data_IF_449238145512
#
_entry.id   IF_449238145512
#
_cell.length_a   1.000
_cell.length_b   1.000
_cell.length_c   1.000
_cell.angle_alpha   90.00
_cell.angle_beta   90.00
_cell.angle_gamma   90.00
#
_symmetry.space_group_name_H-M   'P 1'
#
loop_
_entity.id
_entity.type
_entity.pdbx_description
1 polymer ?
#
# COMPACT_ATOMS: atom_id res chain seq x y z
N UNK A 1 17.45 44.48 -58.27
CA UNK A 1 18.42 44.33 -58.72
C UNK A 1 18.77 42.87 -58.72
N UNK A 2 18.50 41.99 -59.36
CA UNK A 2 19.31 41.38 -60.65
C UNK A 2 19.97 40.38 -59.65
N UNK A 3 19.56 39.11 -59.91
CA UNK A 3 19.71 38.22 -61.25
C UNK A 3 20.47 36.92 -61.57
N UNK A 4 19.12 35.89 -61.58
CA UNK A 4 19.83 35.23 -62.87
C UNK A 4 20.51 34.07 -63.00
N UNK A 5 19.87 32.54 -62.50
CA UNK A 5 19.95 31.89 -63.50
C UNK A 5 21.36 30.81 -64.23
N UNK A 6 20.69 29.26 -64.50
CA UNK A 6 21.60 28.31 -64.96
C UNK A 6 21.29 27.30 -64.33
N UNK A 7 20.92 26.49 -64.57
CA UNK A 7 20.65 25.30 -66.04
C UNK A 7 20.98 24.26 -66.76
N UNK A 8 20.64 23.07 -66.50
CA UNK A 8 20.88 21.89 -67.24
C UNK A 8 22.57 21.26 -67.30
N UNK A 9 22.40 20.12 -67.14
CA UNK A 9 22.28 19.15 -68.22
C UNK A 9 22.40 17.48 -67.99
N UNK A 10 21.46 16.79 -68.40
CA UNK A 10 21.47 15.13 -68.65
C UNK A 10 22.38 14.69 -68.84
N UNK A 11 22.72 13.22 -68.52
CA UNK A 11 23.33 12.24 -68.84
C UNK A 11 22.48 10.70 -68.69
N UNK A 12 22.37 10.50 -69.81
CA UNK A 12 21.69 9.02 -69.84
C UNK A 12 22.74 8.24 -70.44
N UNK A 13 22.70 6.88 -69.63
CA UNK A 13 23.27 5.83 -69.56
C UNK A 13 22.09 4.48 -69.88
N UNK A 14 21.56 4.23 -70.97
CA UNK A 14 21.21 2.95 -71.25
C UNK A 14 21.99 1.45 -70.73
N UNK A 15 21.83 0.59 -70.01
CA UNK A 15 22.09 -0.81 -70.09
C UNK A 15 21.06 -1.77 -69.82
N UNK A 16 20.38 -2.31 -71.06
CA UNK A 16 19.99 -3.62 -71.06
C UNK A 16 19.27 -4.52 -69.92
N UNK A 17 18.59 -4.99 -70.61
CA UNK A 17 17.53 -5.89 -69.78
C UNK A 17 18.08 -7.12 -69.69
N UNK A 18 17.95 -8.07 -68.83
CA UNK A 18 18.47 -9.58 -68.60
C UNK A 18 17.14 -9.87 -68.00
N UNK A 19 16.04 -10.53 -68.78
CA UNK A 19 15.02 -11.31 -68.57
C UNK A 19 15.18 -12.55 -67.49
N UNK A 20 15.39 -12.73 -66.27
CA UNK A 20 15.35 -14.38 -66.18
C UNK A 20 13.94 -14.77 -65.26
N UNK A 21 13.03 -15.40 -66.11
CA UNK A 21 11.80 -15.64 -65.57
C UNK A 21 12.15 -16.76 -64.58
N UNK A 22 12.15 -16.88 -63.35
CA UNK A 22 11.78 -17.35 -62.49
C UNK A 22 10.22 -17.70 -62.11
N UNK A 23 10.35 -19.00 -61.79
CA UNK A 23 8.88 -19.60 -61.63
C UNK A 23 8.79 -19.60 -59.84
N UNK A 24 7.97 -17.91 -59.58
CA UNK A 24 7.96 -17.99 -58.11
C UNK A 24 6.45 -19.52 -57.93
N UNK A 25 7.53 -20.46 -57.10
CA UNK A 25 6.01 -20.88 -56.65
C UNK A 25 5.39 -20.66 -55.59
N UNK A 26 4.31 -20.07 -55.43
CA UNK A 26 3.15 -19.82 -54.39
C UNK A 26 2.96 -20.91 -53.09
N UNK A 27 3.99 -20.61 -52.66
CA UNK A 27 3.44 -21.22 -51.08
C UNK A 27 2.15 -20.45 -50.24
N UNK A 28 1.63 -20.74 -50.63
CA UNK A 28 -0.01 -20.13 -49.57
C UNK A 28 0.72 -20.91 -48.10
N UNK A 29 1.32 -20.17 -47.08
CA UNK A 29 1.01 -20.05 -45.92
C UNK A 29 -0.10 -19.84 -45.40
N UNK A 30 -1.01 -20.65 -45.24
CA UNK A 30 -2.45 -20.36 -44.70
C UNK A 30 -1.83 -20.23 -42.96
N UNK A 31 -1.70 -18.65 -43.01
CA UNK A 31 -1.74 -18.23 -41.12
C UNK A 31 -3.02 -18.83 -40.96
N UNK A 32 -2.86 -19.74 -39.90
CA UNK A 32 -3.49 -20.11 -39.24
C UNK A 32 -3.84 -18.57 -38.17
N UNK A 33 -5.30 -18.25 -38.30
CA UNK A 33 -6.07 -16.90 -37.23
C UNK A 33 -4.88 -17.24 -35.96
N UNK A 34 -4.40 -16.48 -35.65
CA UNK A 34 -3.79 -16.49 -34.10
C UNK A 34 -5.23 -16.20 -33.02
N UNK A 35 -5.48 -17.39 -32.83
CA UNK A 35 -6.60 -16.95 -31.39
C UNK A 35 -6.16 -15.55 -30.60
N UNK A 36 -6.79 -14.88 -30.90
CA UNK A 36 -7.28 -13.49 -29.88
C UNK A 36 -7.09 -13.83 -28.82
N UNK A 37 -5.61 -13.82 -27.83
CA UNK A 37 -5.48 -14.00 -26.66
C UNK A 37 -6.44 -13.33 -26.08
N UNK A 38 -7.73 -14.06 -24.82
CA UNK A 38 -8.71 -13.53 -24.14
C UNK A 38 -7.73 -12.87 -23.04
N UNK A 39 -8.37 -11.57 -23.65
CA UNK A 39 -7.71 -10.27 -22.78
C UNK A 39 -8.53 -10.69 -21.01
N UNK A 40 -7.26 -11.28 -20.49
CA UNK A 40 -7.88 -11.86 -18.86
C UNK A 40 -8.00 -10.45 -18.65
N UNK A 41 -9.28 -10.46 -17.94
CA UNK A 41 -9.54 -9.37 -17.26
C UNK A 41 -9.27 -9.00 -15.91
N UNK A 42 -8.81 -8.13 -15.08
CA UNK A 42 -8.09 -7.92 -14.12
C UNK A 42 -8.43 -9.14 -12.84
N UNK A 43 -7.02 -9.55 -12.74
CA UNK A 43 -7.68 -10.60 -11.30
C UNK A 43 -7.80 -10.43 -10.37
N UNK A 44 -8.89 -11.02 -9.68
CA UNK A 44 -9.54 -11.15 -8.55
C UNK A 44 -8.37 -10.95 -7.73
N UNK A 45 -8.14 -10.74 -6.22
CA UNK A 45 -7.67 -10.92 -5.24
C UNK A 45 -7.44 -12.38 -4.85
N UNK A 46 -6.18 -12.80 -5.58
CA UNK A 46 -6.28 -14.71 -4.59
C UNK A 46 -4.82 -14.42 -4.36
N UNK A 47 -4.94 -15.87 -3.38
CA UNK A 47 -4.11 -16.26 -2.82
C UNK A 47 -3.07 -17.49 -3.61
N UNK A 48 -2.15 -17.64 -3.41
CA UNK A 48 -1.35 -17.12 -2.28
C UNK A 48 -1.26 -15.69 -2.18
N UNK A 49 -0.90 -14.99 -1.24
CA UNK A 49 -0.01 -13.62 -1.43
C UNK A 49 0.98 -13.96 -1.16
N UNK A 50 2.19 -13.06 -1.92
CA UNK A 50 3.63 -12.90 -1.89
C UNK A 50 4.52 -11.73 -0.66
N UNK A 51 5.48 -12.64 0.05
CA UNK A 51 6.02 -11.29 1.10
C UNK A 51 7.12 -10.34 0.23
N UNK A 52 6.36 -9.51 0.20
CA UNK A 52 7.56 -8.30 -0.63
C UNK A 52 8.35 -7.81 0.07
N UNK A 53 8.14 -7.48 1.04
CA UNK A 53 9.09 -6.53 2.36
C UNK A 53 8.37 -7.24 3.71
N UNK A 54 9.87 -7.49 4.25
CA UNK A 54 9.85 -7.50 6.21
C UNK A 54 10.90 -6.64 6.67
N UNK A 55 10.39 -5.82 7.48
CA UNK A 55 11.38 -5.49 8.19
C UNK A 55 11.38 -5.64 10.11
N UNK A 56 11.95 -6.32 10.57
CA UNK A 56 11.72 -6.70 11.35
C UNK A 56 11.97 -8.24 11.52
N UNK A 57 11.33 -8.97 13.18
CA UNK A 57 10.50 -10.64 12.70
C UNK A 57 9.22 -10.69 12.84
N UNK A 58 8.80 -11.10 11.81
CA UNK A 58 7.48 -11.97 11.80
C UNK A 58 7.40 -13.51 11.85
N UNK A 59 6.45 -14.37 11.59
CA UNK A 59 6.42 -15.61 12.05
C UNK A 59 4.91 -15.83 10.70
N UNK A 60 4.78 -17.57 10.25
CA UNK A 60 3.50 -17.78 9.20
C UNK A 60 3.09 -18.60 10.77
N UNK A 61 2.05 -18.43 10.64
CA UNK A 61 1.54 -19.25 11.37
C UNK A 61 0.24 -20.12 11.06
N UNK A 62 0.72 -21.48 10.71
CA UNK A 62 -0.33 -22.29 9.93
C UNK A 62 -1.62 -22.76 11.04
N UNK A 63 -2.36 -23.53 10.47
CA UNK A 63 -3.87 -23.98 10.57
C UNK A 63 -3.34 -24.90 11.98
N UNK A 64 -2.64 -25.35 12.57
CA UNK A 64 -2.70 -26.55 13.69
C UNK A 64 -1.52 -25.00 14.61
N UNK A 65 -1.52 -23.77 14.61
CA UNK A 65 -0.64 -23.08 15.39
C UNK A 65 0.74 -23.21 15.13
N UNK A 66 1.37 -24.07 14.26
CA UNK A 66 3.03 -23.42 14.44
C UNK A 66 3.51 -23.12 13.65
N UNK A 67 4.45 -22.18 14.40
CA UNK A 67 5.25 -21.08 13.68
C UNK A 67 6.04 -21.05 13.21
N UNK A 68 6.71 -20.69 12.07
CA UNK A 68 7.83 -20.48 11.19
C UNK A 68 7.98 -19.29 11.05
N UNK A 69 9.20 -18.89 10.89
CA UNK A 69 10.37 -17.50 10.69
C UNK A 69 9.85 -16.86 9.22
N UNK A 70 9.01 -15.90 8.90
CA UNK A 70 8.47 -15.30 7.84
C UNK A 70 9.96 -14.91 7.07
N UNK A 71 10.07 -14.86 5.67
CA UNK A 71 11.28 -14.42 5.22
C UNK A 71 10.40 -13.52 4.03
N UNK A 72 11.39 -12.91 3.13
CA UNK A 72 11.07 -12.22 1.83
C UNK A 72 11.00 -13.13 0.97
N UNK A 73 10.05 -12.87 0.04
CA UNK A 73 9.78 -13.88 -1.25
C UNK A 73 8.75 -15.20 -1.00
N UNK A 74 8.88 -15.49 0.56
CA UNK A 74 8.02 -16.54 0.91
C UNK A 74 5.93 -16.23 0.13
N UNK A 75 5.69 -17.48 -0.08
CA UNK A 75 4.25 -17.31 0.23
C UNK A 75 3.52 -17.57 1.00
N UNK A 76 2.47 -16.95 1.28
CA UNK A 76 1.34 -17.28 2.78
C UNK A 76 0.02 -17.37 1.84
N UNK A 77 -0.37 -18.81 1.83
CA UNK A 77 -2.01 -19.55 1.73
C UNK A 77 -3.20 -19.05 2.55
N UNK A 78 -3.70 -19.96 2.32
CA UNK A 78 -5.20 -20.34 2.41
C UNK A 78 -5.28 -21.01 3.82
N UNK A 79 -5.72 -20.31 5.24
CA UNK A 79 -5.88 -20.41 6.20
C UNK A 79 -4.15 -20.06 7.11
N UNK A 80 -3.52 -19.50 6.14
CA UNK A 80 -2.33 -19.18 6.98
C UNK A 80 -2.03 -17.95 7.66
N UNK A 81 -1.83 -17.34 8.85
CA UNK A 81 -1.64 -16.37 9.80
C UNK A 81 -0.32 -15.75 9.60
N UNK A 82 -0.30 -14.29 9.78
CA UNK A 82 1.08 -13.56 9.96
C UNK A 82 0.89 -13.27 11.53
N UNK A 83 1.88 -13.35 12.05
CA UNK A 83 2.47 -12.62 13.73
C UNK A 83 3.33 -11.95 13.46
N UNK A 84 3.01 -10.43 13.37
CA UNK A 84 4.80 -9.66 13.83
C UNK A 84 4.94 -9.06 14.66
N UNK A 85 6.14 -9.13 15.77
CA UNK A 85 6.71 -8.85 16.59
C UNK A 85 6.60 -7.14 16.98
N UNK A 86 7.25 -6.42 17.92
CA UNK A 86 7.43 -4.99 18.16
C UNK A 86 8.54 -4.36 17.09
N UNK A 87 8.45 -3.65 16.45
CA UNK A 87 9.25 -2.55 15.86
C UNK A 87 9.33 -3.45 14.13
N UNK A 88 8.41 -4.34 13.59
CA UNK A 88 8.28 -5.27 13.12
C UNK A 88 7.32 -4.58 11.35
N UNK A 89 7.50 -4.82 10.16
CA UNK A 89 6.78 -4.08 9.11
C UNK A 89 6.56 -5.07 8.21
N UNK A 90 5.63 -5.69 7.70
CA UNK A 90 5.31 -6.83 6.40
C UNK A 90 4.43 -6.03 5.44
N UNK A 91 5.26 -6.20 4.51
CA UNK A 91 4.36 -6.11 2.77
C UNK A 91 3.79 -6.96 2.55
N UNK A 92 2.89 -7.21 1.72
CA UNK A 92 2.56 -8.12 0.96
C UNK A 92 1.99 -7.90 0.08
N UNK A 93 1.51 -8.39 -1.24
CA UNK A 93 0.88 -8.62 -2.21
C UNK A 93 0.50 -9.64 -2.73
N UNK A 94 -0.91 -9.46 -3.50
CA UNK A 94 -1.89 -10.20 -3.90
C UNK A 94 -1.55 -10.42 -5.36
N UNK A 95 -2.54 -11.39 -5.72
CA UNK A 95 -2.36 -11.88 -7.80
C UNK A 95 -2.75 -10.27 -8.46
N UNK A 96 -3.95 -9.77 -7.81
CA UNK A 96 -4.32 -8.76 -8.36
C UNK A 96 -3.60 -7.33 -8.39
N UNK A 97 -2.45 -7.33 -7.43
CA UNK A 97 -1.57 -6.21 -7.47
C UNK A 97 -1.93 -5.42 -6.05
N UNK A 98 -3.55 -6.07 -4.99
CA UNK A 98 -3.51 -5.17 -4.22
C UNK A 98 -2.26 -5.36 -3.20
N UNK A 99 -2.18 -4.55 -1.96
CA UNK A 99 -1.32 -4.52 -1.28
C UNK A 99 -1.66 -4.12 0.56
N UNK A 100 -1.14 -5.19 1.01
CA UNK A 100 -1.22 -5.19 2.31
C UNK A 100 -0.23 -5.09 3.57
N UNK A 101 -0.83 -4.33 4.42
CA UNK A 101 0.92 -3.55 5.21
C UNK A 101 0.34 -3.73 6.42
N UNK A 102 0.88 -5.10 7.38
CA UNK A 102 1.33 -5.60 8.71
C UNK A 102 2.44 -4.75 9.19
N UNK A 103 2.04 -3.71 10.24
CA UNK A 103 2.70 -2.89 11.63
C UNK A 103 2.92 -3.90 12.62
N UNK A 104 3.14 -3.41 13.13
CA UNK A 104 3.92 -4.04 14.77
C UNK A 104 2.65 -4.53 15.43
N UNK A 105 3.12 -5.66 16.20
CA UNK A 105 2.13 -6.34 16.95
C UNK A 105 0.88 -6.47 16.13
N UNK A 106 0.68 -7.11 15.26
CA UNK A 106 -0.26 -7.27 14.49
C UNK A 106 -0.50 -9.00 14.23
N UNK A 107 -1.68 -9.23 14.32
CA UNK A 107 -2.03 -10.68 13.89
C UNK A 107 -2.75 -11.32 13.05
N UNK A 108 -3.13 -11.66 11.28
CA UNK A 108 -3.93 -11.82 11.03
C UNK A 108 -3.64 -13.58 10.77
N UNK A 109 -5.05 -13.48 9.95
CA UNK A 109 -5.38 -15.19 9.21
C UNK A 109 -5.77 -14.71 7.86
N UNK A 110 -5.38 -15.34 6.81
CA UNK A 110 -5.88 -15.16 5.22
C UNK A 110 -6.27 -16.52 5.04
N UNK A 111 -7.66 -15.86 3.85
CA UNK A 111 -8.84 -17.05 3.89
C UNK A 111 -9.19 -16.42 2.44
N UNK A 112 -9.26 -17.40 1.63
CA UNK A 112 -9.62 -17.13 0.27
C UNK A 112 -11.53 -18.05 0.27
N UNK A 113 -12.11 -17.14 -0.26
CA UNK A 113 -14.00 -18.02 -0.13
C UNK A 113 -14.16 -17.81 -1.44
N UNK A 114 -14.74 -19.33 -1.93
CA UNK A 114 -14.37 -19.89 -3.03
C UNK A 114 -16.05 -19.24 -3.75
N UNK A 115 -17.00 -19.22 -2.66
CA UNK A 115 -18.37 -18.93 -2.90
C UNK A 115 -18.66 -17.89 -3.52
N UNK A 116 -18.04 -16.32 -3.43
CA UNK A 116 -17.61 -15.21 -3.77
C UNK A 116 -16.53 -14.85 -4.17
N UNK A 117 -15.42 -15.69 -4.84
CA UNK A 117 -14.14 -15.51 -5.22
C UNK A 117 -13.45 -14.30 -4.45
N UNK A 118 -13.71 -13.94 -3.18
CA UNK A 118 -12.94 -12.91 -2.25
C UNK A 118 -11.99 -13.20 -1.55
N UNK A 119 -11.07 -12.54 -1.03
CA UNK A 119 -9.80 -12.45 -0.29
C UNK A 119 -10.63 -12.30 0.99
N UNK A 120 -10.56 -12.48 2.37
CA UNK A 120 -10.75 -12.51 3.93
C UNK A 120 -9.42 -12.19 4.53
N UNK A 121 -9.12 -11.45 5.04
CA UNK A 121 -8.18 -11.45 5.96
C UNK A 121 -8.92 -11.15 7.36
N UNK A 122 -8.72 -11.89 8.60
CA UNK A 122 -9.20 -11.94 9.48
C UNK A 122 -8.49 -11.28 10.64
N UNK A 123 -8.50 -10.23 11.07
CA UNK A 123 -7.63 -9.69 11.93
C UNK A 123 -8.00 -9.85 13.42
N UNK A 124 -7.19 -10.67 13.49
CA UNK A 124 -7.11 -11.00 15.39
C UNK A 124 -6.71 -9.70 16.56
N UNK A 125 -5.49 -8.72 15.90
CA UNK A 125 -4.83 -7.94 16.46
C UNK A 125 -3.79 -7.29 16.20
N UNK A 126 -3.96 -5.85 16.87
CA UNK A 126 -3.46 -5.24 15.86
C UNK A 126 -3.61 -3.96 14.69
N UNK A 127 -2.93 -3.83 13.69
CA UNK A 127 -3.72 -3.61 12.33
C UNK A 127 -3.18 -3.90 11.69
N UNK A 128 -3.99 -3.83 10.15
CA UNK A 128 -4.07 -3.82 8.67
C UNK A 128 -4.26 -2.40 7.56
N UNK A 129 -3.20 -2.57 6.96
CA UNK A 129 -3.87 -1.00 5.98
C UNK A 129 -3.56 -1.76 4.68
N UNK A 130 -5.16 -1.15 4.10
CA UNK A 130 -4.88 -2.45 2.83
C UNK A 130 -5.07 -1.25 1.31
N UNK A 131 -4.40 -0.93 0.03
CA UNK A 131 -4.81 -0.58 -1.05
C UNK A 131 -5.32 -1.60 -2.05
N UNK A 132 -6.37 -1.49 -1.68
CA UNK A 132 -7.06 -2.79 -2.74
C UNK A 132 -7.57 -1.90 -4.05
N UNK A 133 -6.97 -2.80 -4.97
CA UNK A 133 -7.24 -2.34 -6.35
C UNK A 133 -8.68 -2.30 -6.58
N UNK A 134 -9.17 -0.95 -7.65
CA UNK A 134 -10.55 -0.95 -7.89
C UNK A 134 -10.63 -1.67 -9.53
N UNK A 135 -11.81 -2.78 -8.92
CA UNK A 135 -12.08 -3.90 -10.39
C UNK A 135 -13.25 -3.03 -11.07
N UNK A 136 -13.19 -3.92 -12.05
CA UNK A 136 -14.35 -3.52 -13.37
C UNK A 136 -15.57 -3.95 -12.69
N UNK A 137 -15.85 -5.23 -11.59
CA UNK A 137 -17.05 -5.55 -11.42
C UNK A 137 -17.41 -4.97 -10.28
N UNK A 138 -18.98 -5.01 -9.75
CA UNK A 138 -19.55 -4.40 -8.47
C UNK A 138 -19.45 -5.14 -7.38
N UNK A 139 -18.88 -6.24 -7.37
CA UNK A 139 -18.27 -7.11 -6.09
C UNK A 139 -17.57 -6.88 -5.28
N UNK A 140 -17.60 -7.04 -3.89
CA UNK A 140 -16.56 -7.16 -2.55
C UNK A 140 -15.89 -8.24 -2.75
N UNK A 141 -14.53 -8.01 -3.70
CA UNK A 141 -13.48 -9.42 -3.47
C UNK A 141 -12.60 -9.11 -2.59
N UNK A 142 -12.88 -8.36 -1.64
CA UNK A 142 -11.66 -7.96 -0.82
C UNK A 142 -12.37 -7.88 0.46
N UNK A 143 -12.08 -8.52 2.01
CA UNK A 143 -12.49 -8.22 3.14
C UNK A 143 -11.87 -7.86 4.28
N UNK A 144 -11.87 -7.10 5.65
CA UNK A 144 -11.19 -7.69 6.82
C UNK A 144 -12.21 -7.67 7.63
N UNK A 145 -12.23 -9.08 8.27
CA UNK A 145 -13.43 -9.51 9.47
C UNK A 145 -12.51 -9.35 10.69
N UNK A 146 -13.07 -8.78 11.58
CA UNK A 146 -12.37 -8.50 12.95
C UNK A 146 -13.49 -9.34 13.70
N UNK A 147 -13.34 -9.06 15.28
CA UNK A 147 -14.19 -10.26 16.26
C UNK A 147 -15.54 -9.78 16.35
N UNK A 148 -15.96 -7.94 15.52
CA UNK A 148 -17.06 -6.96 16.20
C UNK A 148 -17.63 -6.66 14.44
N UNK A 149 -17.36 -6.95 13.64
CA UNK A 149 -17.78 -6.73 12.33
C UNK A 149 -16.82 -6.98 10.79
N UNK A 150 -17.83 -7.19 9.89
CA UNK A 150 -17.05 -6.94 8.74
C UNK A 150 -17.17 -5.77 7.60
N UNK A 151 -15.70 -5.62 6.98
CA UNK A 151 -15.52 -4.39 6.47
C UNK A 151 -15.57 -5.06 4.87
N UNK A 152 -16.67 -4.80 4.09
CA UNK A 152 -16.43 -5.02 2.64
C UNK A 152 -15.78 -3.64 1.61
N UNK A 153 -14.76 -3.94 0.67
CA UNK A 153 -14.50 -3.19 0.03
C UNK A 153 -14.40 -3.58 -1.39
N UNK A 154 -13.94 -2.11 -2.11
CA UNK A 154 -13.82 -2.29 -3.77
C UNK A 154 -12.71 -1.13 -4.09
N UNK A 155 -11.44 -1.41 -4.44
CA UNK A 155 -10.73 -0.11 -4.68
C UNK A 155 -10.48 1.06 -3.95
N UNK A 156 -10.36 0.64 -2.74
CA UNK A 156 -9.71 1.39 -1.11
C UNK A 156 -8.45 1.61 -1.06
N UNK A 157 -8.34 2.41 -0.23
CA UNK A 157 -6.92 2.88 0.58
C UNK A 157 -8.04 2.92 1.95
N UNK A 158 -7.36 2.14 2.89
CA UNK A 158 -7.86 2.25 4.14
C UNK A 158 -7.14 1.00 5.18
N UNK A 159 -7.41 1.33 6.62
CA UNK A 159 -6.98 0.62 7.96
C UNK A 159 -8.32 -0.11 8.54
N UNK A 160 -7.59 -1.03 9.46
CA UNK A 160 -8.72 -1.47 9.94
C UNK A 160 -7.60 -1.80 11.36
N UNK A 161 -7.84 -1.14 12.85
CA UNK A 161 -7.25 -1.83 13.90
C UNK A 161 -8.47 -2.12 15.04
N UNK A 162 -7.56 -3.27 16.15
CA UNK A 162 -7.91 -4.07 16.97
C UNK A 162 -6.92 -3.56 18.24
N UNK A 163 -7.35 -2.70 19.11
CA UNK A 163 -6.31 -2.26 20.50
C UNK A 163 -6.26 -3.50 21.21
N UNK A 164 -5.47 -3.55 22.11
CA UNK A 164 -5.01 -4.72 22.96
C UNK A 164 -6.25 -4.54 24.24
N UNK A 165 -7.09 -5.90 24.55
CA UNK A 165 -7.96 -5.90 24.90
C UNK A 165 -9.39 -5.02 24.98
N UNK A 166 -9.17 -4.51 23.45
CA UNK A 166 -10.42 -3.43 23.20
C UNK A 166 -11.51 -4.64 22.58
N UNK A 167 -12.79 -4.54 22.62
CA UNK A 167 -13.89 -5.36 22.23
C UNK A 167 -14.29 -4.29 20.83
N UNK A 168 -13.81 -3.49 20.26
CA UNK A 168 -14.59 -2.71 19.20
C UNK A 168 -13.37 -2.69 18.32
N UNK A 169 -13.26 -2.48 17.19
CA UNK A 169 -12.31 -2.07 15.91
C UNK A 169 -12.98 -0.84 15.37
N UNK A 170 -11.34 -0.03 14.93
CA UNK A 170 -11.01 1.05 14.32
C UNK A 170 -10.88 1.05 12.68
N UNK A 171 -11.84 1.91 11.99
CA UNK A 171 -11.80 2.07 10.54
C UNK A 171 -11.47 3.01 9.97
N UNK A 172 -10.39 3.27 9.32
CA UNK A 172 -10.26 4.72 8.04
C UNK A 172 -10.46 4.31 7.22
N UNK A 173 -10.54 5.51 6.79
CA UNK A 173 -10.93 5.41 5.04
C UNK A 173 -10.26 6.48 4.04
N UNK A 174 -9.01 5.81 3.66
CA UNK A 174 -8.36 7.47 3.22
C UNK A 174 -8.66 7.54 1.68
N UNK A 175 -9.21 6.40 0.98
CA UNK A 175 -9.76 7.14 -0.28
C UNK A 175 -10.31 5.45 -0.58
N UNK A 176 -11.56 6.00 -1.05
CA UNK A 176 -12.64 5.17 -1.95
C UNK A 176 -13.90 5.18 -0.52
N UNK A 177 -14.26 3.93 -0.38
CA UNK A 177 -15.54 3.65 0.12
C UNK A 177 -15.73 1.82 1.07
N UNK A 178 -15.71 1.51 1.98
CA UNK A 178 -15.76 0.36 2.78
C UNK A 178 -17.41 0.71 3.56
N UNK A 179 -17.81 -0.54 2.89
CA UNK A 179 -18.83 -1.21 3.62
C UNK A 179 -18.82 -1.97 4.72
N UNK A 180 -19.17 -1.35 5.83
CA UNK A 180 -18.86 -1.39 6.83
C UNK A 180 -20.21 -2.12 8.01
N UNK A 181 -20.61 -3.62 8.59
CA UNK A 181 -21.38 -3.83 9.11
C UNK A 181 -21.01 -5.10 10.50
N UNK A 182 -22.09 -5.44 11.53
CA UNK A 182 -21.93 -6.29 12.47
C UNK A 182 -21.48 -7.79 12.02
N UNK A 183 -20.77 -8.03 12.56
CA UNK A 183 -20.83 -9.46 12.67
C UNK A 183 -22.27 -10.54 12.56
N UNK A 184 -22.91 -9.99 13.87
CA UNK A 184 -24.50 -10.57 13.69
C UNK A 184 -25.53 -9.62 13.21
N UNK A 185 -25.40 -8.62 11.93
CA UNK A 185 -26.14 -8.23 11.68
C UNK A 185 -25.83 -7.39 10.26
N UNK A 186 -26.17 -8.17 9.72
CA UNK A 186 -26.09 -8.24 7.87
C UNK A 186 -26.60 -6.91 7.03
N UNK A 187 -27.68 -6.86 8.04
CA UNK A 187 -28.85 -5.53 7.34
C UNK A 187 -28.12 -4.14 7.94
N UNK A 188 -27.07 -4.03 9.04
CA UNK A 188 -26.95 -2.90 9.76
C UNK A 188 -25.71 -2.23 8.62
N UNK A 189 -25.23 -2.41 7.60
CA UNK A 189 -24.63 -2.17 7.05
C UNK A 189 -24.45 -0.22 6.23
N UNK A 190 -23.21 0.10 6.93
CA UNK A 190 -22.99 1.56 6.59
C UNK A 190 -21.62 1.82 5.88
N UNK A 191 -22.12 3.21 4.61
CA UNK A 191 -20.82 3.03 3.82
C UNK A 191 -20.56 4.02 4.61
N UNK A 192 -18.94 4.00 5.07
CA UNK A 192 -17.92 5.15 5.31
C UNK A 192 -16.97 5.19 3.90
N UNK A 193 -17.14 6.63 3.52
CA UNK A 193 -16.61 7.12 2.78
C UNK A 193 -15.30 7.68 2.90
N UNK A 194 -14.15 7.96 1.48
CA UNK A 194 -13.11 8.71 1.80
C UNK A 194 -13.08 9.81 2.51
N UNK A 195 -12.21 10.07 3.14
CA UNK A 195 -11.92 11.00 5.03
C UNK A 195 -12.70 10.91 5.94
N UNK A 196 -13.07 9.38 6.15
CA UNK A 196 -14.49 9.07 7.13
C UNK A 196 -13.59 7.80 8.30
N UNK A 197 -14.17 7.75 9.60
CA UNK A 197 -13.82 7.08 10.53
C UNK A 197 -14.63 6.38 11.16
N UNK A 198 -14.87 4.72 11.44
CA UNK A 198 -16.28 4.52 12.13
C UNK A 198 -15.09 3.82 13.17
N UNK A 199 -15.77 4.09 13.95
CA UNK A 199 -15.51 3.09 15.43
C UNK A 199 -16.28 2.08 15.92
N UNK A 200 -16.12 0.49 15.13
CA UNK A 200 -17.47 -0.48 14.88
C UNK A 200 -17.21 -0.76 16.97
N UNK A 201 -18.40 -0.48 17.14
CA UNK A 201 -18.50 -1.38 18.76
C UNK A 201 -19.57 -2.41 18.66
N UNK A 202 -19.70 -3.71 19.05
CA UNK A 202 -20.74 -4.37 19.40
C UNK A 202 -21.76 -4.22 19.40
N UNK A 203 -22.45 -3.01 19.77
CA UNK A 203 -23.58 -2.44 20.30
C UNK A 203 -23.60 -1.02 19.72
N UNK A 204 -25.27 -0.31 19.35
CA UNK A 204 -25.22 1.16 19.66
C UNK A 204 -24.98 1.50 17.94
N UNK A 205 -25.37 2.41 17.71
CA UNK A 205 -25.23 3.02 16.08
C UNK A 205 -24.15 3.03 15.58
N UNK A 206 -23.63 2.37 14.26
CA UNK A 206 -22.78 2.42 13.61
C UNK A 206 -22.76 4.10 12.47
N UNK A 207 -21.43 5.08 12.82
CA UNK A 207 -21.92 6.31 12.28
C UNK A 207 -20.71 6.68 12.24
N UNK A 208 -20.00 6.70 10.52
CA UNK A 208 -19.07 7.51 10.56
C UNK A 208 -18.98 8.73 10.86
N UNK A 209 -17.64 9.33 11.01
CA UNK A 209 -16.88 10.37 11.71
C UNK A 209 -16.16 11.02 10.67
N UNK A 210 -15.92 12.44 10.71
CA UNK A 210 -14.73 12.54 9.60
C UNK A 210 -13.73 12.71 10.65
N UNK A 211 -12.53 12.52 9.65
CA UNK A 211 -11.21 12.19 10.09
C UNK A 211 -10.38 13.46 9.87
N UNK A 212 -9.52 13.54 10.97
CA UNK A 212 -8.58 14.77 11.39
C UNK A 212 -7.92 14.80 10.13
N UNK A 213 -7.82 16.56 10.15
CA UNK A 213 -6.62 16.77 8.92
C UNK A 213 -4.86 16.26 8.62
N UNK A 214 -4.36 15.82 7.79
CA UNK A 214 -3.02 15.93 7.65
C UNK A 214 -2.48 16.66 8.32
N UNK A 215 -1.26 16.46 9.36
CA UNK A 215 -0.53 17.16 10.47
C UNK A 215 0.59 18.10 8.98
N UNK A 216 1.11 18.70 9.53
CA UNK A 216 1.88 19.42 8.30
C UNK A 216 3.17 19.28 9.30
N UNK A 217 4.34 18.99 8.66
CA UNK A 217 5.90 19.79 8.50
C UNK A 217 6.11 20.92 8.82
N UNK A 218 6.60 21.30 10.01
CA UNK A 218 6.87 22.87 10.14
C UNK A 218 8.66 22.39 9.58
N UNK A 219 9.39 21.45 10.04
CA UNK A 219 10.71 22.16 10.06
C UNK A 219 11.15 20.38 10.48
N UNK A 220 12.63 20.60 10.25
CA UNK A 220 13.49 19.66 10.86
C UNK A 220 13.91 20.32 12.31
N UNK A 221 14.07 20.25 13.49
CA UNK A 221 14.77 20.47 14.29
C UNK A 221 16.20 20.34 14.48
N UNK A 222 16.90 20.59 15.26
CA UNK A 222 18.44 20.75 15.19
C UNK A 222 18.74 19.40 15.10
N UNK A 223 19.93 18.55 14.53
CA UNK A 223 20.48 17.52 15.18
C UNK A 223 21.52 17.69 16.45
N UNK A 224 20.65 16.76 17.22
CA UNK A 224 21.55 16.97 18.40
C UNK A 224 22.94 16.12 18.09
N UNK A 225 23.90 16.97 18.24
CA UNK A 225 25.36 16.74 17.26
C UNK A 225 25.51 15.63 18.65
N UNK A 226 25.27 15.33 20.23
CA UNK A 226 25.97 14.23 20.94
C UNK A 226 25.37 13.41 20.97
N UNK A 227 24.26 13.24 20.62
CA UNK A 227 23.33 12.53 20.81
C UNK A 227 22.62 11.31 18.94
N UNK A 228 23.36 12.24 18.46
CA UNK A 228 22.79 11.63 17.00
C UNK A 228 20.83 11.78 16.75
N UNK A 229 20.37 12.02 17.46
CA UNK A 229 18.86 12.22 17.21
C UNK A 229 18.32 12.86 16.19
N UNK A 230 17.96 13.22 15.37
CA UNK A 230 17.00 13.68 14.74
C UNK A 230 15.37 14.19 14.64
N UNK A 231 14.93 15.33 15.11
CA UNK A 231 13.58 15.77 15.60
C UNK A 231 12.78 16.44 14.07
N UNK A 232 11.94 15.85 14.17
CA UNK A 232 10.85 16.25 13.11
C UNK A 232 10.00 16.87 14.31
N UNK A 233 9.24 18.47 13.45
CA UNK A 233 8.71 19.61 14.23
C UNK A 233 7.28 19.45 13.26
N UNK A 234 6.28 19.17 14.09
CA UNK A 234 5.11 19.09 13.63
C UNK A 234 3.62 20.39 13.95
N UNK A 235 3.39 20.85 12.89
CA UNK A 235 2.20 21.98 13.23
C UNK A 235 1.03 21.24 14.55
N UNK A 236 1.08 21.90 15.87
CA UNK A 236 0.30 21.07 16.29
C UNK A 236 -1.38 20.96 15.98
N UNK A 237 -1.87 19.79 15.87
CA UNK A 237 -3.80 19.93 14.79
C UNK A 237 -4.79 19.73 16.05
N UNK A 238 -5.58 20.97 16.47
CA UNK A 238 -6.24 20.69 17.05
C UNK A 238 -7.12 19.58 17.33
N UNK A 239 -7.83 18.50 18.60
CA UNK A 239 -8.53 17.18 18.59
C UNK A 239 -7.57 16.34 18.23
N UNK A 240 -6.17 16.77 17.90
CA UNK A 240 -5.00 15.28 18.04
C UNK A 240 -4.49 15.47 19.84
N UNK A 241 -4.42 14.11 20.17
CA UNK A 241 -4.14 13.37 21.07
C UNK A 241 -2.38 12.54 21.00
N UNK A 242 -2.19 11.95 20.00
CA UNK A 242 -1.26 11.76 19.66
C UNK A 242 -0.86 11.21 18.00
N UNK A 243 0.84 11.87 18.27
CA UNK A 243 1.10 12.27 16.25
C UNK A 243 1.48 10.58 15.70
N UNK A 244 1.80 10.04 14.77
CA UNK A 244 2.41 9.21 14.68
C UNK A 244 3.31 8.96 13.13
N UNK A 245 4.35 9.00 13.28
CA UNK A 245 5.79 9.23 12.05
C UNK A 245 6.11 8.17 11.54
N UNK A 246 5.99 7.65 10.31
CA UNK A 246 6.34 6.65 9.44
C UNK A 246 7.66 7.11 8.72
N UNK A 247 9.09 6.44 8.83
CA UNK A 247 10.15 6.56 7.72
C UNK A 247 9.81 5.20 7.16
N UNK A 248 10.21 5.66 5.84
CA UNK A 248 9.68 4.35 4.46
C UNK A 248 11.13 4.96 3.77
N UNK A 249 11.50 4.09 3.23
CA UNK A 249 12.37 3.93 1.87
C UNK A 249 11.41 3.68 0.68
N UNK A 250 10.46 4.18 0.73
CA UNK A 250 9.59 4.34 -0.59
C UNK A 250 8.47 5.51 -0.57
N UNK A 251 7.98 5.56 -1.56
CA UNK A 251 7.15 6.79 -1.28
C UNK A 251 5.74 5.73 -1.15
N UNK A 252 5.44 4.67 -1.49
CA UNK A 252 4.12 4.32 -1.10
C UNK A 252 4.03 3.33 0.40
N UNK A 253 5.14 3.77 1.24
CA UNK A 253 5.13 2.42 2.35
C UNK A 253 4.92 1.60 2.35
N UNK A 254 5.66 0.92 1.90
CA UNK A 254 5.66 -0.54 1.81
C UNK A 254 6.36 -0.99 2.20
N UNK A 255 8.20 -0.18 2.16
CA UNK A 255 8.80 -0.22 2.86
C UNK A 255 9.77 0.16 3.95
N UNK A 256 8.31 0.35 5.23
CA UNK A 256 8.64 1.37 6.47
C UNK A 256 9.98 1.09 7.52
N UNK A 257 10.74 1.60 7.51
CA UNK A 257 11.85 1.39 8.27
C UNK A 257 11.87 1.44 9.53
N UNK A 258 11.10 2.48 10.36
CA UNK A 258 11.08 2.94 11.45
C UNK A 258 9.84 3.95 11.43
N UNK A 259 9.14 3.84 13.23
CA UNK A 259 7.74 4.40 13.29
C UNK A 259 7.91 4.69 14.88
N UNK A 260 7.42 5.82 15.03
CA UNK A 260 7.16 6.77 16.11
C UNK A 260 6.21 7.16 16.44
N UNK A 261 5.48 7.27 17.75
CA UNK A 261 4.37 7.60 18.06
C UNK A 261 4.88 8.66 19.09
N UNK A 262 4.41 9.70 19.26
CA UNK A 262 4.44 10.74 20.26
C UNK A 262 3.16 11.47 20.93
N UNK A 263 3.21 11.92 22.22
CA UNK A 263 2.07 12.97 22.75
C UNK A 263 1.93 14.31 22.06
N UNK A 264 3.03 14.73 21.84
CA UNK A 264 3.61 16.24 21.38
C UNK A 264 3.82 16.11 20.07
N UNK A 265 4.11 17.32 18.85
CA UNK A 265 4.27 17.43 18.21
C UNK A 265 5.53 17.72 17.38
N UNK A 266 6.57 16.50 18.31
CA UNK A 266 8.23 16.48 18.26
C UNK A 266 7.89 15.00 18.51
N UNK A 267 8.88 14.65 16.98
CA UNK A 267 9.24 13.33 17.36
C UNK A 267 10.76 13.23 17.17
N UNK A 268 11.27 11.98 17.76
CA UNK A 268 12.62 11.66 17.34
C UNK A 268 12.99 10.45 17.08
N UNK A 269 13.71 10.60 16.08
CA UNK A 269 14.63 9.50 15.51
C UNK A 269 16.29 8.97 15.99
N UNK A 270 16.18 8.03 16.10
CA UNK A 270 17.66 7.91 16.32
C UNK A 270 18.53 6.57 15.66
N UNK A 271 19.54 6.66 14.99
CA UNK A 271 20.14 5.46 14.22
C UNK A 271 19.99 5.06 12.95
N UNK A 272 19.64 6.22 12.46
CA UNK A 272 19.27 6.20 10.76
C UNK A 272 20.59 6.26 9.98
N UNK A 273 20.79 5.45 9.29
CA UNK A 273 21.98 5.72 8.06
C UNK A 273 20.94 6.72 6.99
N UNK A 274 22.11 7.43 6.60
CA UNK A 274 22.28 8.33 5.21
C UNK A 274 21.39 7.96 4.37
N UNK A 275 20.39 8.79 4.31
CA UNK A 275 19.20 8.57 3.39
C UNK A 275 18.16 9.11 2.85
N UNK A 276 18.03 9.26 1.86
CA UNK A 276 16.53 9.88 1.50
C UNK A 276 15.15 9.10 1.82
N UNK A 277 14.94 9.84 2.68
CA UNK A 277 12.99 9.20 3.64
C UNK A 277 11.86 9.58 3.00
N UNK A 278 11.16 8.66 2.82
CA UNK A 278 9.70 9.26 2.94
C UNK A 278 9.15 9.31 4.30
N UNK A 279 8.93 10.44 4.64
CA UNK A 279 7.90 10.85 5.83
C UNK A 279 6.20 10.65 6.12
N UNK A 280 6.00 10.25 6.67
CA UNK A 280 4.29 9.90 6.50
C UNK A 280 3.95 10.24 7.98
N UNK A 281 2.83 11.02 7.98
CA UNK A 281 2.66 12.08 9.47
C UNK A 281 0.92 11.67 9.64
N UNK A 282 0.71 11.38 10.53
CA UNK A 282 -0.83 11.53 11.34
C UNK A 282 -0.64 11.36 12.46
N UNK A 283 -2.05 12.17 12.86
CA UNK A 283 -2.64 11.82 14.21
C UNK A 283 -3.92 11.60 14.86
N UNK A 284 -4.08 11.22 15.74
CA UNK A 284 -4.87 10.18 16.50
C UNK A 284 -5.55 11.51 17.19
N UNK A 285 -7.29 11.13 16.92
CA UNK A 285 -8.22 11.60 17.77
C UNK A 285 -8.33 11.28 19.29
N UNK A 286 -9.01 11.72 20.27
CA UNK A 286 -9.53 11.46 21.50
C UNK A 286 -10.52 9.71 21.30
N UNK A 287 -10.97 9.79 20.00
CA UNK A 287 -11.56 8.05 20.08
C UNK A 287 -10.98 7.40 19.38
N UNK A 288 -9.77 7.63 19.34
CA UNK A 288 -8.23 6.96 18.65
C UNK A 288 -8.19 6.71 17.04
N UNK A 289 -8.96 7.35 16.49
CA UNK A 289 -9.17 7.22 15.10
C UNK A 289 -7.80 8.15 14.60
N UNK A 290 -7.22 7.39 13.42
CA UNK A 290 -6.39 7.93 13.16
C UNK A 290 -6.56 8.55 11.94
N UNK A 291 -6.24 10.34 11.42
CA UNK A 291 -6.38 11.39 10.60
C UNK A 291 -5.72 10.66 9.26
N UNK A 292 -5.80 11.72 8.58
CA UNK A 292 -5.39 11.90 6.80
C UNK A 292 -4.18 11.79 7.40
N UNK A 293 -3.29 11.74 6.02
CA UNK A 293 -1.69 11.54 6.11
C UNK A 293 -1.29 12.67 5.00
N UNK A 294 0.11 13.24 5.20
CA UNK A 294 0.52 13.88 4.71
C UNK A 294 2.35 13.32 4.23
N UNK A 295 2.49 13.13 3.34
CA UNK A 295 3.71 12.91 3.02
C UNK A 295 5.08 13.65 2.39
N UNK A 296 6.00 13.52 3.19
CA UNK A 296 7.34 14.40 3.11
C UNK A 296 8.52 13.68 2.32
N UNK A 297 9.25 14.43 1.61
CA UNK A 297 10.49 12.99 1.05
C UNK A 297 11.42 14.33 1.88
N UNK A 298 12.78 13.93 2.78
CA UNK A 298 13.59 14.26 3.23
C UNK A 298 14.82 13.76 3.15
N UNK A 299 16.12 14.42 2.91
CA UNK A 299 17.21 13.67 3.08
C UNK A 299 17.53 14.04 4.34
N UNK A 300 17.79 12.97 4.37
CA UNK A 300 18.97 12.66 5.86
C UNK A 300 20.76 12.59 6.24
N UNK A 301 20.84 13.91 6.82
CA UNK A 301 22.78 13.75 6.19
C UNK A 301 23.16 13.88 7.80
N UNK A 302 24.08 13.07 8.18
CA UNK A 302 25.07 13.30 9.12
C UNK A 302 25.45 14.28 9.55
N UNK A 303 24.97 14.67 10.42
CA UNK A 303 26.13 16.41 10.70
C UNK A 303 27.95 15.94 10.80
N UNK A 304 28.47 16.48 9.64
CA UNK A 304 29.85 16.87 9.59
C UNK A 304 30.48 17.29 11.01
N UNK A 305 31.27 15.94 11.51
CA UNK A 305 32.11 17.04 12.65
C UNK A 305 33.15 17.77 11.80
N UNK A 306 33.17 19.35 11.99
CA UNK A 306 34.10 20.07 11.61
C UNK A 306 35.25 19.21 12.30
N UNK A 307 36.11 18.46 12.10
CA UNK A 307 37.54 18.60 12.65
C UNK A 307 37.84 20.27 12.29
N UNK A 308 37.93 21.49 13.59
CA UNK A 308 38.54 22.45 13.43
C UNK A 308 40.33 21.63 14.11
N UNK A 309 41.14 22.22 13.40
CA UNK A 309 42.11 21.91 13.83
C UNK A 309 43.14 22.84 15.05
#
# INVERSE_FOLDING_TARGET
MLGLRGALSAGAWFCRALLVVGACASVDALAEPVEDGELVGPLAPQLPVYVQYLEGRAWIVDARGAETALREGMLVDDKEGIRTEDSTFVSLVSGDGSRIVLPSSSQVELHWEEEHERLQIMLRQGQVESYVRKQAEDDEHYQVLTPVGVLGVRGTHFRVRIAEGETRSLSEVLEGGVAARRVDDEQSAVLVGARQGLNLLPQGELRPVELLPAPRLLGQGGRDMSSGNWTLLLQPLPGATRYRVQLASDEQFLRIRQERFSETPSVNFSGLPVDTYHVRLSAFDDNGLEGMTSVYQILYLPAWRRNVP
#
